data_IF_755504930763
#
_entry.id   IF_755504930763
#
_cell.length_a   1.000
_cell.length_b   1.000
_cell.length_c   1.000
_cell.angle_alpha   90.00
_cell.angle_beta   90.00
_cell.angle_gamma   90.00
#
_symmetry.space_group_name_H-M   'P 1'
#
loop_
_entity.id
_entity.type
_entity.pdbx_description
1 polymer ?
#
# COMPACT_ATOMS: atom_id res chain seq x y z
N UNK A 1 20.26 -91.42 -59.36
CA UNK A 1 19.39 -90.61 -58.75
C UNK A 1 19.28 -90.47 -57.47
N UNK A 2 20.20 -89.09 -57.73
CA UNK A 2 20.52 -88.06 -56.49
C UNK A 2 19.82 -87.63 -55.86
N UNK A 3 19.74 -88.08 -54.12
CA UNK A 3 19.04 -87.44 -53.11
C UNK A 3 19.09 -86.10 -53.15
N UNK A 4 18.47 -85.28 -53.25
CA UNK A 4 17.90 -83.38 -52.83
C UNK A 4 17.55 -83.91 -51.58
N UNK A 5 18.29 -84.05 -50.43
CA UNK A 5 18.08 -83.32 -49.16
C UNK A 5 17.57 -81.97 -49.06
N UNK A 6 16.38 -81.40 -48.60
CA UNK A 6 16.12 -80.35 -48.19
C UNK A 6 17.24 -79.62 -47.27
N UNK A 7 18.12 -78.55 -47.75
CA UNK A 7 19.19 -78.03 -47.06
C UNK A 7 18.61 -76.99 -46.17
N UNK A 8 17.82 -76.68 -45.45
CA UNK A 8 17.19 -75.45 -44.61
C UNK A 8 18.39 -75.22 -43.89
N UNK A 9 19.42 -74.74 -44.56
CA UNK A 9 20.27 -73.28 -44.01
C UNK A 9 19.79 -71.96 -44.23
N UNK A 10 19.21 -71.13 -43.05
CA UNK A 10 19.77 -69.88 -42.71
C UNK A 10 19.56 -69.64 -41.22
N UNK A 11 20.63 -70.18 -40.44
CA UNK A 11 20.78 -69.72 -39.30
C UNK A 11 21.75 -68.76 -38.97
N UNK A 12 21.00 -67.45 -39.20
CA UNK A 12 22.19 -66.00 -39.34
C UNK A 12 22.50 -66.07 -38.01
N UNK A 13 23.61 -66.14 -37.72
CA UNK A 13 24.51 -66.55 -36.12
C UNK A 13 25.42 -65.28 -36.19
N UNK A 14 25.23 -64.58 -35.71
CA UNK A 14 26.00 -63.42 -35.40
C UNK A 14 26.73 -63.12 -34.62
N UNK A 15 26.56 -63.91 -33.21
CA UNK A 15 26.90 -64.29 -32.19
C UNK A 15 26.31 -65.88 -31.27
N UNK A 16 27.01 -66.37 -31.38
CA UNK A 16 26.15 -67.95 -30.88
C UNK A 16 25.86 -68.25 -29.36
N UNK A 17 26.68 -68.04 -28.85
CA UNK A 17 26.76 -68.10 -27.39
C UNK A 17 25.08 -67.84 -27.24
N UNK A 18 23.95 -68.97 -27.31
CA UNK A 18 23.04 -69.13 -26.61
C UNK A 18 21.94 -68.32 -26.91
N UNK A 19 21.85 -67.48 -28.29
CA UNK A 19 21.30 -67.24 -29.03
C UNK A 19 20.30 -67.22 -29.60
N UNK A 20 19.03 -67.29 -29.55
CA UNK A 20 17.46 -68.12 -29.90
C UNK A 20 16.64 -67.13 -31.15
N UNK A 21 16.47 -67.50 -32.21
CA UNK A 21 15.58 -66.68 -33.09
C UNK A 21 14.30 -67.74 -33.58
N UNK A 22 13.24 -67.41 -34.15
CA UNK A 22 12.73 -68.15 -34.98
C UNK A 22 12.32 -67.64 -36.25
N UNK A 23 13.10 -68.60 -37.44
CA UNK A 23 13.42 -68.31 -38.74
C UNK A 23 11.76 -68.25 -39.21
N UNK A 24 10.68 -68.81 -39.03
CA UNK A 24 9.31 -68.86 -39.56
C UNK A 24 8.40 -67.55 -38.91
N UNK A 25 9.28 -66.72 -37.75
CA UNK A 25 8.81 -65.72 -37.59
C UNK A 25 9.37 -64.30 -38.05
N UNK A 26 10.27 -64.35 -38.93
CA UNK A 26 10.93 -63.37 -39.40
C UNK A 26 11.85 -62.38 -38.19
N UNK A 27 12.47 -63.14 -37.49
CA UNK A 27 13.24 -62.76 -36.19
C UNK A 27 14.49 -63.18 -36.32
N UNK A 28 14.90 -61.57 -35.43
CA UNK A 28 16.58 -61.97 -35.76
C UNK A 28 16.95 -61.44 -34.35
N UNK A 29 18.13 -62.48 -33.97
CA UNK A 29 19.04 -62.43 -32.79
C UNK A 29 20.51 -62.82 -33.14
N UNK A 30 21.31 -61.45 -32.53
CA UNK A 30 22.74 -61.20 -32.46
C UNK A 30 23.36 -60.89 -31.26
N UNK A 31 24.43 -61.86 -30.43
CA UNK A 31 24.93 -61.53 -29.35
C UNK A 31 24.46 -62.22 -28.62
N UNK A 32 24.91 -62.32 -27.31
CA UNK A 32 25.48 -63.21 -26.42
C UNK A 32 24.00 -63.43 -25.27
N UNK A 33 23.39 -64.94 -25.29
CA UNK A 33 22.56 -65.39 -24.52
C UNK A 33 21.61 -63.99 -24.95
N UNK A 34 20.57 -63.69 -26.38
CA UNK A 34 20.05 -63.23 -26.81
C UNK A 34 18.65 -64.23 -27.44
N UNK A 35 17.02 -63.19 -27.49
CA UNK A 35 16.44 -64.28 -27.41
C UNK A 35 15.39 -63.72 -28.50
N UNK A 36 15.23 -63.77 -29.67
CA UNK A 36 14.25 -62.61 -30.49
C UNK A 36 12.85 -63.83 -30.49
N UNK A 37 11.68 -63.96 -30.15
CA UNK A 37 10.87 -65.39 -29.91
C UNK A 37 9.67 -64.90 -30.81
N UNK A 38 9.36 -62.90 -30.72
CA UNK A 38 8.23 -62.16 -30.99
C UNK A 38 8.17 -62.56 -32.63
N UNK A 39 7.07 -62.29 -33.74
CA UNK A 39 6.64 -62.32 -34.90
C UNK A 39 7.54 -61.06 -35.35
N UNK A 40 8.70 -61.01 -36.09
CA UNK A 40 9.67 -59.96 -36.77
C UNK A 40 10.08 -59.09 -35.67
N UNK A 41 10.39 -59.86 -34.78
CA UNK A 41 11.27 -59.25 -33.34
C UNK A 41 12.81 -59.38 -33.73
N UNK A 42 13.36 -58.23 -32.92
CA UNK A 42 15.41 -58.45 -32.97
C UNK A 42 15.63 -58.47 -32.47
N UNK A 43 16.56 -58.87 -31.71
CA UNK A 43 17.70 -58.63 -30.58
C UNK A 43 18.83 -58.35 -30.80
N UNK A 44 19.49 -57.87 -30.32
CA UNK A 44 21.11 -57.56 -30.57
C UNK A 44 21.81 -56.90 -29.25
N UNK A 45 22.68 -57.67 -28.88
CA UNK A 45 23.54 -57.52 -27.73
C UNK A 45 24.09 -58.63 -26.46
N UNK A 46 23.70 -58.48 -25.09
CA UNK A 46 23.77 -59.65 -23.90
C UNK A 46 22.76 -59.37 -23.94
N UNK A 47 22.04 -60.84 -22.98
CA UNK A 47 20.99 -61.01 -22.39
C UNK A 47 19.82 -60.41 -23.09
N UNK A 48 20.14 -59.68 -24.40
CA UNK A 48 18.50 -59.03 -24.92
C UNK A 48 17.43 -60.19 -25.20
N UNK A 49 16.29 -59.68 -24.66
CA UNK A 49 15.21 -60.37 -24.86
C UNK A 49 13.89 -59.94 -25.79
N UNK A 50 13.62 -60.04 -26.95
CA UNK A 50 12.59 -59.39 -27.55
C UNK A 50 11.31 -60.65 -27.77
N UNK A 51 10.45 -60.34 -27.38
CA UNK A 51 9.61 -61.55 -27.04
C UNK A 51 8.07 -60.78 -28.04
N UNK A 52 7.82 -59.79 -27.80
CA UNK A 52 6.81 -59.07 -28.52
C UNK A 52 6.53 -59.17 -29.85
N UNK A 53 6.09 -59.18 -30.40
CA UNK A 53 5.59 -59.02 -31.88
C UNK A 53 5.96 -57.42 -32.49
N UNK A 54 6.99 -57.25 -33.61
CA UNK A 54 7.48 -56.63 -34.27
C UNK A 54 7.87 -55.90 -33.06
N UNK A 55 9.38 -56.38 -31.73
CA UNK A 55 9.88 -55.94 -31.14
C UNK A 55 11.16 -55.85 -30.97
N UNK A 56 11.61 -54.47 -30.89
CA UNK A 56 13.40 -53.85 -31.03
C UNK A 56 14.11 -54.03 -29.06
N UNK A 57 15.23 -55.13 -29.22
CA UNK A 57 15.88 -55.12 -28.18
C UNK A 57 17.50 -54.73 -28.04
N UNK A 58 17.73 -53.76 -27.89
CA UNK A 58 19.66 -53.71 -28.09
C UNK A 58 19.95 -53.28 -27.25
N UNK A 59 21.41 -53.82 -26.60
CA UNK A 59 21.81 -53.93 -25.67
C UNK A 59 22.10 -54.44 -24.54
N UNK A 60 22.13 -54.54 -23.26
CA UNK A 60 23.14 -55.25 -22.00
C UNK A 60 21.56 -55.48 -21.43
N UNK A 61 21.63 -56.85 -21.01
CA UNK A 61 20.12 -57.45 -19.48
C UNK A 61 19.00 -56.40 -19.69
N UNK A 62 18.51 -56.75 -20.90
CA UNK A 62 17.09 -56.01 -21.33
C UNK A 62 15.60 -56.84 -22.14
N UNK A 63 14.84 -56.76 -21.31
CA UNK A 63 13.66 -57.21 -22.87
C UNK A 63 12.59 -56.09 -22.74
N UNK A 64 12.25 -56.26 -24.41
CA UNK A 64 11.01 -55.82 -25.19
C UNK A 64 10.10 -56.66 -25.18
N UNK A 65 8.95 -56.73 -24.02
CA UNK A 65 8.33 -57.88 -24.07
C UNK A 65 6.72 -57.38 -24.86
N UNK A 66 6.21 -56.15 -24.89
CA UNK A 66 5.04 -55.77 -25.07
C UNK A 66 5.11 -55.48 -27.07
N UNK A 67 4.04 -56.02 -27.75
CA UNK A 67 3.95 -55.51 -28.55
C UNK A 67 4.34 -54.54 -29.63
N UNK A 68 5.00 -54.21 -30.47
CA UNK A 68 5.65 -52.92 -31.20
C UNK A 68 6.44 -52.16 -29.75
N UNK A 69 6.77 -52.94 -28.99
CA UNK A 69 7.91 -52.00 -28.13
C UNK A 69 9.35 -52.05 -28.47
N UNK A 70 10.01 -51.13 -27.79
CA UNK A 70 11.62 -51.14 -28.30
C UNK A 70 12.16 -50.69 -26.76
N UNK A 71 13.45 -51.17 -26.72
CA UNK A 71 14.46 -51.29 -25.72
C UNK A 71 15.92 -51.12 -25.95
N UNK A 72 16.26 -49.96 -25.87
CA UNK A 72 17.67 -49.44 -26.27
C UNK A 72 18.71 -48.95 -25.07
N UNK A 73 19.80 -49.85 -24.73
CA UNK A 73 20.28 -49.36 -23.27
C UNK A 73 20.78 -50.38 -22.57
N UNK A 74 20.49 -50.28 -21.34
CA UNK A 74 21.01 -51.60 -20.35
C UNK A 74 19.88 -52.05 -18.61
N UNK A 75 19.54 -52.97 -18.62
CA UNK A 75 19.13 -53.00 -17.23
C UNK A 75 17.56 -52.51 -17.38
N UNK A 76 17.11 -52.59 -18.36
CA UNK A 76 15.45 -52.46 -19.02
C UNK A 76 14.70 -53.46 -19.38
N UNK A 77 13.00 -53.18 -19.10
CA UNK A 77 12.33 -54.31 -19.58
C UNK A 77 10.95 -52.81 -19.72
N UNK A 78 10.62 -53.01 -21.13
CA UNK A 78 9.48 -52.39 -21.68
C UNK A 78 8.24 -53.43 -22.04
N UNK A 79 7.59 -53.69 -21.16
CA UNK A 79 6.15 -54.30 -21.71
C UNK A 79 5.02 -54.19 -22.08
N UNK A 80 4.76 -52.66 -21.83
CA UNK A 80 3.45 -52.12 -22.90
C UNK A 80 3.81 -52.36 -24.16
N UNK A 81 2.42 -52.44 -24.82
CA UNK A 81 2.74 -52.16 -25.94
C UNK A 81 2.53 -51.55 -26.49
N UNK A 82 3.20 -50.99 -27.81
CA UNK A 82 4.03 -49.87 -28.43
C UNK A 82 5.06 -49.24 -27.29
N UNK A 83 5.26 -49.21 -26.31
CA UNK A 83 6.17 -48.80 -25.25
C UNK A 83 7.59 -48.43 -25.43
N UNK A 84 8.26 -47.54 -25.10
CA UNK A 84 9.44 -47.99 -25.66
C UNK A 84 10.63 -46.87 -24.30
N UNK A 85 11.95 -47.68 -24.34
CA UNK A 85 12.49 -47.54 -23.19
C UNK A 85 14.11 -46.92 -23.61
N UNK A 86 14.33 -46.03 -23.72
CA UNK A 86 15.70 -45.45 -23.83
C UNK A 86 16.50 -45.32 -22.70
N UNK A 87 17.41 -45.86 -22.36
CA UNK A 87 18.59 -45.85 -20.72
C UNK A 87 19.34 -46.92 -20.52
N UNK A 88 19.65 -47.05 -19.31
CA UNK A 88 20.15 -47.69 -18.35
C UNK A 88 19.37 -47.69 -16.71
N UNK A 89 18.82 -48.88 -16.69
CA UNK A 89 18.08 -49.06 -15.23
C UNK A 89 19.68 -48.88 -13.94
N UNK A 90 18.98 -49.14 -12.62
CA UNK A 90 19.64 -49.15 -11.43
C UNK A 90 20.76 -50.15 -11.82
N UNK A 91 20.65 -51.51 -11.58
CA UNK A 91 20.90 -52.62 -11.70
C UNK A 91 20.72 -54.13 -12.43
N UNK A 92 21.28 -54.75 -12.17
CA UNK A 92 20.76 -56.25 -12.86
C UNK A 92 19.75 -56.97 -12.64
N UNK A 93 19.52 -56.79 -11.64
CA UNK A 93 18.26 -57.80 -10.55
C UNK A 93 16.51 -56.67 -10.91
N UNK A 94 15.71 -57.45 -11.47
CA UNK A 94 14.17 -57.22 -11.67
C UNK A 94 14.04 -55.98 -11.02
N UNK A 95 14.04 -55.98 -10.13
CA UNK A 95 14.03 -55.04 -8.72
C UNK A 95 14.28 -53.16 -9.50
N UNK A 96 15.59 -53.47 -9.76
CA UNK A 96 16.27 -52.79 -10.29
C UNK A 96 16.56 -52.07 -11.81
N UNK A 97 15.69 -52.52 -12.51
CA UNK A 97 15.67 -52.27 -14.10
C UNK A 97 14.71 -50.94 -13.98
N UNK A 98 15.10 -50.36 -14.59
CA UNK A 98 14.45 -49.44 -15.86
C UNK A 98 12.90 -50.10 -16.59
N UNK A 99 11.67 -49.82 -15.83
CA UNK A 99 10.56 -50.57 -16.11
C UNK A 99 9.53 -49.66 -16.64
N UNK A 100 9.47 -50.06 -18.19
CA UNK A 100 8.11 -49.04 -18.52
C UNK A 100 6.71 -50.30 -19.44
N UNK A 101 5.90 -50.48 -18.54
CA UNK A 101 4.88 -51.05 -18.92
C UNK A 101 3.28 -50.33 -18.79
N UNK A 102 3.98 -49.34 -19.58
CA UNK A 102 2.63 -48.18 -20.18
C UNK A 102 2.35 -48.23 -21.69
N UNK A 103 1.27 -48.49 -22.26
CA UNK A 103 1.12 -48.99 -23.40
C UNK A 103 1.33 -47.14 -23.85
N UNK A 104 2.10 -47.22 -25.48
CA UNK A 104 1.93 -45.92 -26.22
C UNK A 104 2.88 -44.96 -25.15
N UNK A 105 3.65 -45.31 -24.94
CA UNK A 105 4.63 -44.37 -24.35
C UNK A 105 6.36 -44.36 -24.13
N UNK A 106 6.74 -43.46 -24.34
CA UNK A 106 8.49 -43.50 -24.02
C UNK A 106 9.03 -43.24 -22.69
N UNK A 107 9.74 -43.75 -22.53
CA UNK A 107 10.63 -43.66 -21.21
C UNK A 107 12.16 -43.29 -21.35
N UNK A 108 12.75 -42.83 -20.59
CA UNK A 108 14.12 -41.87 -20.51
C UNK A 108 14.35 -42.10 -19.15
N UNK A 109 15.80 -42.82 -19.16
CA UNK A 109 16.32 -42.78 -17.89
C UNK A 109 17.55 -43.30 -17.67
N UNK A 110 18.55 -42.86 -16.72
CA UNK A 110 19.88 -43.38 -16.71
C UNK A 110 20.02 -43.70 -15.06
N UNK A 111 20.80 -44.65 -14.80
CA UNK A 111 21.20 -45.22 -13.50
C UNK A 111 19.85 -44.85 -11.93
N UNK A 112 18.92 -45.76 -12.89
CA UNK A 112 17.59 -44.89 -12.07
C UNK A 112 16.54 -46.02 -12.21
N UNK A 113 15.68 -46.44 -11.29
CA UNK A 113 14.43 -47.80 -11.53
C UNK A 113 13.26 -46.58 -12.06
N UNK A 114 13.61 -45.11 -11.99
CA UNK A 114 12.61 -44.41 -12.27
C UNK A 114 12.77 -43.48 -13.61
N UNK A 115 12.17 -43.23 -14.36
CA UNK A 115 12.03 -42.29 -15.25
C UNK A 115 13.05 -40.82 -15.48
N UNK A 116 13.84 -39.93 -15.60
CA UNK A 116 14.12 -38.83 -15.85
C UNK A 116 13.14 -38.04 -16.21
N UNK A 117 12.66 -38.47 -18.06
CA UNK A 117 11.66 -38.40 -18.75
C UNK A 117 10.94 -39.24 -19.64
N UNK A 118 9.48 -38.92 -18.93
CA UNK A 118 8.43 -40.03 -19.66
C UNK A 118 7.43 -39.05 -20.50
N UNK A 119 6.94 -39.57 -21.76
CA UNK A 119 6.22 -39.44 -23.00
C UNK A 119 5.26 -40.08 -22.80
N UNK A 120 3.94 -39.95 -22.44
CA UNK A 120 2.72 -40.74 -22.23
C UNK A 120 1.49 -40.37 -23.81
N UNK A 121 0.89 -41.61 -23.76
CA UNK A 121 0.36 -41.35 -24.93
C UNK A 121 -0.85 -40.14 -25.04
N UNK A 122 -1.22 -39.90 -26.25
CA UNK A 122 -2.33 -38.94 -27.01
C UNK A 122 -3.53 -39.25 -26.33
N UNK A 123 -4.46 -38.77 -25.70
CA UNK A 123 -5.96 -38.82 -25.49
C UNK A 123 -6.89 -39.12 -26.55
N UNK A 124 -6.33 -38.83 -27.72
CA UNK A 124 -7.16 -38.45 -28.85
C UNK A 124 -6.60 -38.25 -30.37
N UNK A 125 -6.98 -38.73 -31.25
CA UNK A 125 -5.84 -38.22 -32.93
C UNK A 125 -5.72 -36.98 -33.13
N UNK A 126 -6.48 -35.93 -32.67
CA UNK A 126 -6.10 -34.27 -32.29
C UNK A 126 -5.72 -33.84 -31.41
N UNK A 127 -5.21 -34.82 -30.58
CA UNK A 127 -4.18 -34.11 -29.12
C UNK A 127 -2.54 -34.60 -29.14
N UNK A 128 -1.87 -33.95 -28.38
CA UNK A 128 -0.79 -34.51 -28.34
C UNK A 128 -0.99 -35.62 -26.77
N UNK A 129 0.39 -36.07 -26.62
CA UNK A 129 0.47 -36.78 -25.23
C UNK A 129 1.67 -35.26 -24.16
N UNK A 130 1.20 -36.40 -23.14
CA UNK A 130 1.88 -35.47 -22.05
C UNK A 130 3.27 -35.55 -21.62
N UNK A 131 4.32 -34.63 -21.23
CA UNK A 131 6.00 -34.87 -20.80
C UNK A 131 5.30 -34.92 -18.91
N UNK A 132 6.37 -36.28 -18.57
CA UNK A 132 6.53 -35.85 -16.79
C UNK A 132 8.36 -35.50 -16.97
N UNK A 133 8.42 -34.76 -16.43
CA UNK A 133 9.70 -35.11 -15.86
C UNK A 133 10.19 -35.51 -14.34
N UNK A 134 10.86 -36.03 -13.93
CA UNK A 134 11.34 -36.51 -12.37
C UNK A 134 10.50 -37.42 -12.15
N UNK A 135 10.30 -38.79 -12.51
CA UNK A 135 9.73 -39.71 -11.74
C UNK A 135 8.16 -39.78 -11.97
N UNK A 136 7.53 -39.33 -13.35
CA UNK A 136 5.99 -39.23 -13.62
C UNK A 136 6.22 -39.64 -14.59
N UNK A 137 4.85 -40.64 -14.55
CA UNK A 137 4.74 -41.81 -15.36
C UNK A 137 3.45 -41.88 -15.86
N UNK A 138 2.32 -41.07 -14.84
CA UNK A 138 0.93 -40.54 -15.44
C UNK A 138 1.12 -38.54 -15.66
N UNK A 139 1.61 -38.34 -16.33
CA UNK A 139 1.29 -36.61 -16.20
C UNK A 139 -0.06 -36.15 -16.39
N UNK A 140 -0.29 -35.03 -15.07
CA UNK A 140 -1.48 -34.55 -14.67
C UNK A 140 -1.55 -33.14 -15.64
N UNK A 141 -0.19 -32.74 -16.20
CA UNK A 141 -0.50 -31.78 -16.70
C UNK A 141 0.26 -32.06 -18.36
N UNK A 142 0.48 -30.88 -19.10
CA UNK A 142 1.17 -31.23 -20.60
C UNK A 142 2.64 -31.21 -20.33
N UNK A 143 2.99 -30.59 -19.29
CA UNK A 143 4.19 -30.83 -18.85
C UNK A 143 4.01 -30.36 -17.47
N UNK A 144 4.64 -31.97 -16.62
CA UNK A 144 4.42 -32.02 -15.28
C UNK A 144 5.75 -32.74 -14.73
N UNK A 145 6.41 -31.54 -14.02
CA UNK A 145 7.95 -31.67 -13.53
C UNK A 145 7.32 -32.01 -11.97
N UNK A 146 8.14 -33.18 -11.21
CA UNK A 146 7.98 -33.14 -10.28
C UNK A 146 9.57 -33.46 -9.29
N UNK A 147 9.93 -33.31 -7.98
CA UNK A 147 10.96 -33.65 -7.82
C UNK A 147 10.95 -34.31 -6.80
N UNK A 148 12.62 -35.17 -6.44
CA UNK A 148 12.47 -36.59 -4.91
C UNK A 148 12.55 -35.83 -3.79
N UNK A 149 12.67 -36.48 -3.30
CA UNK A 149 12.55 -35.52 -1.55
C UNK A 149 13.94 -35.59 -1.40
N UNK A 150 13.79 -33.65 -1.23
CA UNK A 150 14.38 -32.71 -0.87
C UNK A 150 15.59 -32.51 -1.84
N UNK A 151 14.65 -32.25 -3.20
CA UNK A 151 15.30 -31.59 -4.32
C UNK A 151 14.40 -30.34 -4.60
N UNK A 152 14.99 -29.48 -4.98
CA UNK A 152 14.01 -28.25 -5.84
C UNK A 152 13.35 -28.52 -6.73
N UNK A 153 12.15 -28.29 -7.02
CA UNK A 153 11.80 -28.07 -8.29
C UNK A 153 11.41 -26.83 -8.57
N UNK A 154 12.02 -26.42 -10.12
CA UNK A 154 12.12 -25.20 -10.72
C UNK A 154 12.37 -25.13 -12.27
N UNK A 155 12.18 -24.27 -12.89
CA UNK A 155 12.45 -24.19 -14.28
C UNK A 155 13.38 -22.78 -14.16
N UNK A 156 15.08 -23.57 -14.41
CA UNK A 156 15.67 -22.08 -14.29
C UNK A 156 16.10 -21.82 -15.92
N UNK A 157 16.05 -20.81 -16.54
CA UNK A 157 16.00 -20.95 -17.83
C UNK A 157 17.24 -19.72 -17.69
N UNK A 158 18.22 -19.28 -17.99
CA UNK A 158 19.68 -18.91 -18.49
C UNK A 158 19.55 -18.57 -19.46
N UNK A 159 20.25 -16.91 -20.06
CA UNK A 159 21.52 -17.04 -21.20
C UNK A 159 22.45 -16.20 -20.89
N UNK A 160 23.23 -17.00 -21.85
CA UNK A 160 24.88 -16.80 -21.40
C UNK A 160 25.62 -15.62 -21.50
N UNK A 161 24.69 -14.38 -21.41
CA UNK A 161 25.02 -12.95 -21.61
C UNK A 161 23.88 -12.01 -20.76
N UNK A 162 23.02 -12.63 -19.83
CA UNK A 162 22.23 -11.61 -19.15
C UNK A 162 21.16 -11.00 -19.86
N UNK A 163 21.16 -10.71 -20.83
CA UNK A 163 20.47 -9.69 -21.95
C UNK A 163 18.94 -9.68 -21.77
N UNK A 164 18.22 -10.89 -22.37
CA UNK A 164 16.66 -11.06 -22.17
C UNK A 164 16.57 -12.51 -21.40
N UNK A 165 15.51 -12.60 -20.50
CA UNK A 165 15.46 -13.90 -20.67
C UNK A 165 13.25 -13.96 -20.83
N UNK A 166 13.27 -14.72 -21.24
CA UNK A 166 11.45 -14.42 -21.45
C UNK A 166 10.83 -15.57 -21.18
N UNK A 167 9.80 -15.74 -20.10
CA UNK A 167 9.00 -17.30 -20.01
C UNK A 167 7.21 -16.87 -20.68
N UNK A 168 6.58 -17.24 -21.70
CA UNK A 168 5.30 -16.95 -22.25
C UNK A 168 4.54 -17.55 -21.46
N UNK A 169 3.52 -17.11 -21.61
CA UNK A 169 1.92 -17.41 -20.94
C UNK A 169 0.86 -17.46 -22.02
N UNK A 170 1.07 -18.61 -22.70
CA UNK A 170 -0.10 -18.44 -24.19
C UNK A 170 0.39 -17.17 -25.04
N UNK A 171 0.12 -16.54 -25.61
CA UNK A 171 0.97 -15.70 -26.05
C UNK A 171 2.23 -14.49 -25.08
N UNK A 172 2.78 -13.81 -26.67
CA UNK A 172 4.22 -13.27 -26.23
C UNK A 172 4.00 -11.81 -25.65
N UNK A 173 2.18 -11.85 -25.40
CA UNK A 173 2.21 -10.57 -24.85
C UNK A 173 1.68 -10.98 -23.00
N UNK A 174 1.90 -12.39 -22.74
CA UNK A 174 1.78 -12.78 -21.31
C UNK A 174 2.74 -13.30 -21.12
N UNK A 175 3.50 -12.96 -19.75
CA UNK A 175 4.52 -13.89 -19.24
C UNK A 175 5.37 -12.88 -18.45
N UNK A 176 6.77 -13.84 -18.05
CA UNK A 176 7.64 -12.81 -16.84
C UNK A 176 9.05 -12.61 -17.99
N UNK A 177 9.42 -11.60 -18.40
CA UNK A 177 10.54 -10.96 -18.54
C UNK A 177 11.32 -10.23 -17.60
N UNK A 178 12.83 -11.23 -17.57
CA UNK A 178 14.06 -10.59 -17.10
C UNK A 178 14.94 -9.48 -17.97
N UNK A 179 14.77 -8.52 -17.74
CA UNK A 179 16.15 -7.41 -18.34
C UNK A 179 17.18 -6.91 -17.49
N UNK A 180 18.47 -6.67 -17.88
CA UNK A 180 19.29 -5.88 -17.22
C UNK A 180 18.84 -4.58 -16.64
N UNK A 181 18.26 -3.61 -17.41
CA UNK A 181 17.58 -2.35 -16.72
C UNK A 181 16.41 -2.25 -15.44
N UNK A 182 15.66 -3.15 -15.95
CA UNK A 182 14.27 -3.38 -15.76
C UNK A 182 13.76 -4.21 -14.56
N UNK A 183 14.59 -5.10 -13.91
CA UNK A 183 14.28 -6.48 -13.07
C UNK A 183 14.05 -7.34 -13.50
N UNK A 184 12.70 -7.82 -13.03
CA UNK A 184 11.23 -9.19 -13.31
C UNK A 184 10.21 -7.85 -13.81
N UNK A 185 10.44 -8.30 -14.75
CA UNK A 185 9.09 -7.96 -15.53
C UNK A 185 7.67 -8.76 -15.80
N UNK A 186 6.97 -8.83 -15.37
CA UNK A 186 5.46 -9.38 -15.47
C UNK A 186 4.54 -8.13 -17.10
N UNK A 187 4.39 -9.38 -17.83
CA UNK A 187 3.93 -8.72 -19.13
C UNK A 187 2.46 -9.22 -19.13
N UNK A 188 1.49 -8.51 -19.29
CA UNK A 188 -0.52 -9.14 -19.36
C UNK A 188 -0.78 -7.35 -20.11
N UNK A 189 -1.42 -7.20 -21.48
CA UNK A 189 -1.79 -6.48 -22.32
C UNK A 189 -3.73 -6.11 -21.46
N UNK A 190 -4.04 -6.55 -20.38
CA UNK A 190 -4.78 -6.39 -19.32
C UNK A 190 -4.75 -5.97 -18.57
N UNK A 191 -5.47 -6.53 -17.43
CA UNK A 191 -5.31 -6.37 -15.96
C UNK A 191 -4.29 -7.89 -15.02
N UNK A 192 -4.11 -7.25 -14.08
CA UNK A 192 -3.14 -8.50 -13.25
C UNK A 192 -4.94 -8.70 -12.80
N UNK A 193 -4.83 -10.02 -12.31
CA UNK A 193 -6.40 -10.57 -11.33
C UNK A 193 -6.10 -11.59 -10.65
N UNK A 194 -5.79 -11.16 -9.00
CA UNK A 194 -5.72 -11.43 -7.96
C UNK A 194 -6.98 -12.43 -7.52
N UNK A 195 -7.59 -13.57 -8.03
CA UNK A 195 -8.96 -14.44 -7.42
C UNK A 195 -8.40 -15.00 -6.30
N UNK A 196 -8.89 -14.24 -5.17
CA UNK A 196 -8.24 -15.21 -3.73
C UNK A 196 -6.39 -15.27 -3.65
N UNK A 197 -6.04 -14.98 -2.11
CA UNK A 197 -5.18 -14.33 -1.70
C UNK A 197 -4.80 -13.05 -1.76
N UNK A 198 -3.82 -12.73 -0.83
CA UNK A 198 -3.31 -11.45 -0.59
C UNK A 198 -2.05 -11.06 -1.26
N UNK A 199 -1.76 -9.58 -1.33
CA UNK A 199 -0.73 -9.01 -2.08
C UNK A 199 0.20 -8.71 -1.32
N UNK A 200 1.52 -9.39 -0.50
CA UNK A 200 2.49 -8.25 0.24
C UNK A 200 3.57 -7.89 -0.37
N UNK A 201 3.96 -6.70 -0.62
CA UNK A 201 5.14 -6.05 -0.68
C UNK A 201 6.03 -6.00 0.56
N UNK A 202 7.62 -6.49 0.06
CA UNK A 202 8.28 -6.90 1.15
C UNK A 202 7.32 -7.33 3.04
N UNK A 203 7.00 -8.31 2.49
CA UNK A 203 6.18 -8.94 3.63
C UNK A 203 5.61 -10.55 2.81
N UNK A 204 5.82 -11.48 4.18
CA UNK A 204 5.85 -12.80 3.52
C UNK A 204 4.36 -12.88 4.03
N UNK A 205 3.76 -12.41 5.14
CA UNK A 205 2.61 -12.52 5.84
C UNK A 205 1.75 -11.67 5.90
N UNK A 206 1.25 -10.90 4.76
CA UNK A 206 0.37 -9.77 4.47
C UNK A 206 -0.83 -9.61 5.35
N UNK A 207 -1.67 -8.96 6.04
CA UNK A 207 -2.48 -8.76 7.07
C UNK A 207 -3.97 -8.25 6.11
N UNK A 208 -3.72 -7.43 4.89
CA UNK A 208 -4.68 -7.27 4.31
C UNK A 208 -4.30 -7.51 2.90
N UNK A 209 -5.66 -7.30 2.05
CA UNK A 209 -5.71 -7.95 1.03
C UNK A 209 -4.12 -6.97 -0.26
N UNK A 210 -3.80 -5.77 0.12
CA UNK A 210 -2.70 -5.33 0.17
C UNK A 210 -1.69 -4.59 0.98
N UNK A 211 -0.66 -5.31 1.20
CA UNK A 211 -0.25 -5.29 2.83
C UNK A 211 1.45 -4.62 2.02
N UNK A 212 2.07 -3.53 2.34
CA UNK A 212 3.16 -3.13 1.49
C UNK A 212 4.51 -2.53 3.12
N UNK A 213 4.84 -3.52 3.41
CA UNK A 213 5.91 -2.72 4.58
C UNK A 213 7.00 -1.83 3.56
N UNK A 214 6.49 -0.64 3.25
CA UNK A 214 7.60 0.16 3.04
C UNK A 214 6.59 1.88 2.56
N UNK A 215 6.79 2.32 1.50
CA UNK A 215 6.66 3.86 1.16
C UNK A 215 5.29 3.22 -0.06
N UNK A 216 4.31 3.90 -0.51
CA UNK A 216 3.76 3.94 -1.49
C UNK A 216 4.06 5.28 -2.17
N UNK A 217 4.57 5.17 -3.84
CA UNK A 217 4.55 6.91 -4.19
C UNK A 217 3.45 6.59 -5.41
N UNK A 218 2.73 6.93 -5.33
CA UNK A 218 1.44 7.19 -6.75
C UNK A 218 1.41 8.82 -6.76
N UNK A 219 1.45 8.95 -8.45
CA UNK A 219 0.75 10.17 -8.98
C UNK A 219 -0.84 10.89 -8.37
N UNK A 220 -1.87 9.60 -8.75
CA UNK A 220 -2.83 9.38 -8.25
C UNK A 220 -3.17 8.13 -7.40
N UNK A 221 -3.41 8.50 -6.14
CA UNK A 221 -4.32 7.44 -5.25
C UNK A 221 -5.80 7.69 -5.15
N UNK A 222 -6.56 6.81 -4.97
CA UNK A 222 -7.89 6.95 -4.89
C UNK A 222 -8.15 6.17 -3.93
N UNK A 223 -8.62 6.43 -2.75
CA UNK A 223 -9.01 5.66 -1.51
C UNK A 223 -10.76 5.59 -1.69
N UNK A 224 -11.05 4.53 -2.24
CA UNK A 224 -12.32 4.45 -2.79
C UNK A 224 -13.52 3.93 -1.28
N UNK A 225 -14.43 4.38 -0.99
CA UNK A 225 -15.60 3.64 -0.08
C UNK A 225 -16.87 3.78 -0.62
N UNK A 226 -17.28 2.17 -1.21
CA UNK A 226 -18.49 2.42 -1.48
C UNK A 226 -19.87 2.88 -0.84
N UNK A 227 -19.98 2.98 0.40
CA UNK A 227 -20.80 3.35 1.27
C UNK A 227 -21.01 5.40 1.20
N UNK A 228 -19.68 5.66 0.98
CA UNK A 228 -19.63 7.24 1.08
C UNK A 228 -20.04 7.84 -0.66
N UNK A 229 -20.20 6.58 -1.47
CA UNK A 229 -20.43 7.86 -2.76
C UNK A 229 -21.32 7.83 -3.08
N UNK A 230 -22.69 7.66 -2.16
CA UNK A 230 -24.51 8.19 -2.31
C UNK A 230 -24.06 9.46 -2.23
N UNK A 231 -23.93 10.57 -1.29
CA UNK A 231 -23.47 11.71 -0.21
C UNK A 231 -22.85 12.66 -0.74
N UNK A 232 -21.95 12.60 -1.95
CA UNK A 232 -21.70 13.28 -3.22
C UNK A 232 -20.72 13.93 -2.13
N UNK A 233 -19.31 13.34 -2.23
CA UNK A 233 -18.11 14.12 -0.82
C UNK A 233 -17.06 14.64 -1.47
N UNK A 234 -17.66 15.51 -2.61
CA UNK A 234 -16.87 16.95 -3.09
C UNK A 234 -16.02 17.87 -1.93
N UNK A 235 -15.07 17.95 -1.77
CA UNK A 235 -14.63 18.78 -1.10
C UNK A 235 -14.31 17.88 0.90
N UNK A 236 -14.30 16.93 0.39
CA UNK A 236 -14.21 15.74 2.00
C UNK A 236 -12.72 15.86 2.23
N UNK A 237 -12.21 15.86 3.51
CA UNK A 237 -10.73 15.82 3.68
C UNK A 237 -10.53 14.35 4.21
N UNK A 238 -9.16 13.46 4.02
CA UNK A 238 -9.13 12.39 4.28
C UNK A 238 -8.03 12.70 5.50
N UNK A 239 -8.59 11.75 6.49
CA UNK A 239 -7.75 11.82 8.19
C UNK A 239 -7.46 10.52 8.14
N UNK A 240 -6.30 10.54 9.18
CA UNK A 240 -6.09 9.10 10.09
C UNK A 240 -6.41 9.11 11.23
N UNK A 241 -6.32 7.85 11.87
CA UNK A 241 -6.98 7.86 13.15
C UNK A 241 -5.79 7.63 14.09
N UNK A 242 -5.78 6.84 15.31
CA UNK A 242 -4.94 6.67 16.20
C UNK A 242 -4.37 5.37 15.63
N UNK A 243 -4.97 4.52 15.05
CA UNK A 243 -4.30 3.49 13.99
C UNK A 243 -3.53 3.61 13.17
N UNK A 244 -3.85 5.00 12.01
CA UNK A 244 -3.17 5.02 11.14
C UNK A 244 -4.24 4.55 10.03
N UNK A 245 -5.85 4.26 9.90
CA UNK A 245 -6.77 3.86 9.16
C UNK A 245 -6.75 5.40 8.45
N UNK A 246 -6.70 5.75 7.56
CA UNK A 246 -7.57 6.19 6.69
C UNK A 246 -8.90 6.52 6.32
N UNK A 247 -9.12 7.78 6.39
CA UNK A 247 -11.02 7.56 6.36
C UNK A 247 -11.17 9.18 6.04
N UNK A 248 -12.21 9.35 5.20
CA UNK A 248 -12.75 10.63 4.51
C UNK A 248 -13.52 11.20 5.73
N UNK A 249 -13.60 12.29 6.22
CA UNK A 249 -14.34 13.12 6.75
C UNK A 249 -15.27 14.25 6.25
N UNK A 250 -16.25 14.82 6.21
CA UNK A 250 -16.89 16.01 6.04
C UNK A 250 -16.48 17.03 6.53
N UNK A 251 -15.74 17.86 6.20
CA UNK A 251 -15.34 19.38 6.63
C UNK A 251 -16.02 20.08 7.84
N UNK A 252 -17.20 20.12 7.54
CA UNK A 252 -18.57 20.62 8.75
C UNK A 252 -18.33 19.91 9.82
N UNK A 253 -18.12 18.47 10.30
CA UNK A 253 -17.77 18.05 11.25
C UNK A 253 -16.42 18.00 11.85
N UNK A 254 -16.06 19.07 11.15
CA UNK A 254 -14.71 19.70 12.07
C UNK A 254 -14.58 20.84 12.82
N UNK A 255 -15.73 20.73 13.65
CA UNK A 255 -16.18 22.23 14.25
C UNK A 255 -15.20 21.60 15.52
N UNK A 256 -14.28 22.26 16.20
CA UNK A 256 -13.92 22.42 17.39
C UNK A 256 -14.42 23.89 18.25
N UNK A 257 -15.57 23.94 17.83
CA UNK A 257 -16.62 24.65 18.56
C UNK A 257 -15.88 26.38 18.78
N UNK A 258 -15.09 26.42 18.22
CA UNK A 258 -13.80 27.57 18.67
C UNK A 258 -13.85 28.70 18.00
N UNK A 259 -14.19 28.41 16.55
CA UNK A 259 -14.52 29.78 15.54
C UNK A 259 -15.43 29.21 14.48
N UNK A 260 -16.35 30.05 14.13
CA UNK A 260 -16.90 30.21 13.19
C UNK A 260 -17.09 31.15 12.29
N UNK A 261 -16.87 30.62 11.32
CA UNK A 261 -16.71 31.47 9.96
C UNK A 261 -17.84 31.37 9.45
N UNK A 262 -18.81 32.53 9.21
CA UNK A 262 -20.10 33.38 8.50
C UNK A 262 -19.72 34.26 7.80
N UNK A 263 -19.65 33.85 6.27
CA UNK A 263 -19.37 35.09 5.27
C UNK A 263 -18.13 35.14 5.34
N UNK A 264 -17.61 36.54 5.35
CA UNK A 264 -16.66 36.84 5.23
C UNK A 264 -16.08 37.45 6.77
N UNK A 265 -16.79 37.10 7.81
CA UNK A 265 -16.33 37.40 9.43
C UNK A 265 -16.16 35.94 9.87
N UNK A 266 -15.19 35.84 10.81
CA UNK A 266 -14.41 35.30 12.21
C UNK A 266 -15.41 34.95 13.12
N UNK A 267 -15.74 34.69 13.78
CA UNK A 267 -16.42 34.86 15.62
C UNK A 267 -16.16 33.78 16.56
N UNK A 268 -16.30 34.11 17.64
CA UNK A 268 -16.13 33.08 18.58
C UNK A 268 -17.53 33.25 19.64
N UNK A 269 -18.76 32.40 19.38
CA UNK A 269 -19.91 32.51 19.93
C UNK A 269 -19.85 32.55 21.75
N UNK A 270 -19.03 31.79 21.85
CA UNK A 270 -19.25 31.88 23.04
C UNK A 270 -17.62 31.49 23.71
N UNK A 271 -17.28 31.94 25.65
CA UNK A 271 -16.12 31.57 25.59
C UNK A 271 -15.33 33.45 25.86
N UNK A 272 -14.12 32.69 25.85
CA UNK A 272 -13.15 34.22 25.57
C UNK A 272 -11.75 34.03 24.45
N UNK A 273 -11.12 35.23 23.98
CA UNK A 273 -9.86 35.31 22.94
C UNK A 273 -8.78 35.65 23.64
N UNK A 274 -8.16 35.04 23.90
CA UNK A 274 -6.56 35.49 24.52
C UNK A 274 -5.36 35.48 23.21
N UNK A 275 -5.14 36.59 23.20
CA UNK A 275 -3.57 36.69 22.24
C UNK A 275 -2.28 37.04 23.02
N UNK A 276 -1.71 36.08 22.70
CA UNK A 276 -0.46 35.79 23.91
C UNK A 276 -0.35 35.51 25.50
N UNK A 277 -1.88 35.10 25.74
CA UNK A 277 -2.01 34.87 26.77
C UNK A 277 -2.95 33.54 27.23
N UNK A 278 -3.03 33.08 28.04
CA UNK A 278 -3.96 31.68 28.34
C UNK A 278 -4.87 32.46 29.36
N UNK A 279 -4.68 33.20 29.97
CA UNK A 279 -5.27 33.64 31.38
C UNK A 279 -6.59 35.04 30.45
N UNK A 280 -7.63 34.84 30.50
CA UNK A 280 -7.92 35.76 29.91
C UNK A 280 -8.94 36.89 30.93
N UNK A 281 -8.68 36.56 32.34
CA UNK A 281 -8.75 37.50 33.47
C UNK A 281 -10.45 37.86 33.36
N UNK A 282 -11.54 36.95 32.75
CA UNK A 282 -12.96 37.42 32.54
C UNK A 282 -13.62 38.07 31.04
N UNK A 283 -12.48 38.41 30.39
CA UNK A 283 -12.52 39.62 29.91
C UNK A 283 -12.89 38.57 28.20
N UNK A 284 -13.74 38.86 27.49
CA UNK A 284 -14.08 38.41 26.36
C UNK A 284 -12.89 38.78 25.39
N UNK A 285 -11.89 39.65 25.12
CA UNK A 285 -10.79 39.68 24.96
C UNK A 285 -9.29 40.22 25.84
N UNK A 286 -8.71 39.34 26.05
CA UNK A 286 -7.32 40.25 26.63
C UNK A 286 -6.10 39.81 25.53
N UNK A 287 -5.08 40.64 25.54
CA UNK A 287 -4.23 41.02 25.02
C UNK A 287 -2.58 41.17 25.75
N UNK A 288 -1.83 40.55 25.47
CA UNK A 288 -0.51 40.13 26.76
C UNK A 288 0.59 40.93 25.68
N UNK A 289 0.32 42.43 25.27
CA UNK A 289 1.16 43.30 24.29
C UNK A 289 0.68 44.29 24.15
N UNK A 290 0.59 45.10 23.11
CA UNK A 290 0.32 46.15 22.67
C UNK A 290 -0.53 45.86 20.82
N UNK A 291 -1.69 47.29 21.35
CA UNK A 291 -2.24 46.45 19.94
C UNK A 291 -2.38 48.16 19.54
N UNK A 292 -2.38 47.84 18.28
CA UNK A 292 -2.41 48.52 16.85
C UNK A 292 -3.57 48.98 16.30
N UNK A 293 -4.47 50.21 16.23
CA UNK A 293 -5.77 50.22 15.75
C UNK A 293 -6.22 51.38 15.02
N UNK A 294 -6.87 52.05 14.16
CA UNK A 294 -7.37 53.36 13.75
C UNK A 294 -8.10 53.94 14.47
N UNK A 295 -9.23 52.94 15.24
CA UNK A 295 -10.25 53.88 15.79
C UNK A 295 -10.55 52.35 17.06
N UNK A 296 -11.06 52.74 17.95
CA UNK A 296 -11.93 52.08 19.01
C UNK A 296 -12.76 53.02 19.35
N UNK A 297 -14.37 52.61 19.48
CA UNK A 297 -15.23 52.98 19.93
C UNK A 297 -15.85 52.02 21.15
N UNK A 298 -15.36 53.03 22.09
CA UNK A 298 -15.98 52.51 23.94
C UNK A 298 -17.51 52.78 23.82
N UNK A 299 -18.32 52.42 23.91
CA UNK A 299 -19.78 52.35 24.56
C UNK A 299 -20.04 52.32 25.94
N UNK A 300 -19.80 53.36 26.52
CA UNK A 300 -20.58 53.15 28.11
C UNK A 300 -22.20 52.87 27.71
N UNK A 301 -22.05 51.97 28.84
CA UNK A 301 -23.87 52.12 29.15
C UNK A 301 -24.48 53.28 30.32
N UNK A 302 -23.46 54.12 30.79
CA UNK A 302 -23.53 55.67 31.81
C UNK A 302 -24.01 56.26 30.58
N UNK A 303 -24.60 57.42 31.78
CA UNK A 303 -25.48 58.49 31.23
C UNK A 303 -23.76 59.75 31.39
N UNK A 304 -23.84 60.14 30.04
CA UNK A 304 -22.65 61.33 29.72
C UNK A 304 -23.17 62.66 30.94
N UNK A 305 -22.16 62.99 31.28
CA UNK A 305 -21.96 63.89 32.41
C UNK A 305 -22.61 65.77 32.22
N UNK A 306 -23.36 65.64 31.51
CA UNK A 306 -24.21 66.71 30.58
C UNK A 306 -25.19 67.17 31.95
N UNK A 307 -25.74 66.39 32.72
CA UNK A 307 -26.04 66.70 33.86
C UNK A 307 -25.17 67.75 35.03
N UNK A 308 -24.44 68.11 34.43
CA UNK A 308 -23.42 69.11 35.65
C UNK A 308 -24.25 70.39 35.03
N UNK A 309 -24.64 70.59 34.16
CA UNK A 309 -25.09 71.52 33.76
C UNK A 309 -26.75 71.88 34.12
N UNK A 310 -27.18 71.35 34.38
CA UNK A 310 -28.44 71.34 35.37
C UNK A 310 -28.59 72.34 36.58
N UNK A 311 -29.60 72.83 36.60
CA UNK A 311 -29.84 73.64 37.83
C UNK A 311 -29.73 73.32 39.73
N UNK A 312 -29.70 72.09 39.27
CA UNK A 312 -29.74 71.47 40.67
C UNK A 312 -28.68 70.91 41.10
N UNK A 313 -27.77 71.07 40.65
CA UNK A 313 -26.26 70.88 40.07
C UNK A 313 -25.39 70.91 41.12
N UNK A 314 -25.29 69.88 42.20
CA UNK A 314 -24.65 70.62 43.59
C UNK A 314 -23.14 71.00 43.23
N UNK A 315 -22.65 72.08 42.55
CA UNK A 315 -21.11 72.39 42.25
C UNK A 315 -20.18 72.42 43.97
N UNK A 316 -19.48 71.34 44.14
CA UNK A 316 -18.62 72.20 45.38
C UNK A 316 -18.08 73.25 45.16
N UNK A 317 -18.05 74.14 46.21
CA UNK A 317 -17.32 75.53 46.42
C UNK A 317 -15.83 75.12 46.23
N UNK A 318 -15.12 76.00 46.25
CA UNK A 318 -13.79 75.85 45.31
C UNK A 318 -13.15 75.73 46.52
N UNK A 319 -13.58 76.34 48.13
CA UNK A 319 -12.78 76.23 49.33
C UNK A 319 -13.07 74.66 50.23
N UNK A 320 -13.74 74.07 49.60
CA UNK A 320 -14.32 72.28 49.95
C UNK A 320 -12.90 71.31 49.05
N UNK A 321 -13.24 72.23 47.30
CA UNK A 321 -12.05 71.76 46.45
C UNK A 321 -11.09 71.57 46.90
N UNK A 322 -10.35 72.82 47.26
CA UNK A 322 -8.73 72.81 47.37
C UNK A 322 -8.71 71.89 48.38
N UNK A 323 -9.53 72.07 50.05
CA UNK A 323 -9.23 71.72 51.07
C UNK A 323 -9.28 69.72 50.76
N UNK A 324 -9.84 69.28 50.02
CA UNK A 324 -10.13 68.17 49.23
C UNK A 324 -8.61 67.37 48.35
N UNK A 325 -8.22 68.71 47.76
CA UNK A 325 -7.29 68.14 47.03
C UNK A 325 -6.08 68.27 47.85
N UNK A 326 -6.01 69.28 48.98
CA UNK A 326 -4.99 68.88 50.20
C UNK A 326 -4.52 67.67 50.51
N UNK A 327 -5.81 66.98 51.38
CA UNK A 327 -5.87 66.33 51.81
C UNK A 327 -6.23 64.35 51.14
N UNK A 328 -6.26 64.71 49.83
CA UNK A 328 -5.93 63.23 49.03
C UNK A 328 -5.23 63.63 48.11
N UNK A 329 -4.91 64.40 47.42
CA UNK A 329 -4.46 64.66 46.80
C UNK A 329 -4.12 64.36 45.20
N UNK A 330 -5.92 64.18 44.65
CA UNK A 330 -6.43 63.66 43.66
C UNK A 330 -7.65 64.62 43.38
N UNK A 331 -8.26 64.96 42.15
CA UNK A 331 -9.89 65.51 42.32
C UNK A 331 -10.92 64.35 43.04
N UNK A 332 -11.99 64.66 43.77
CA UNK A 332 -13.18 64.01 43.69
C UNK A 332 -13.56 63.19 42.66
N UNK A 333 -14.01 61.39 42.97
CA UNK A 333 -14.47 61.05 41.83
C UNK A 333 -13.53 60.50 40.88
N UNK A 334 -12.43 61.24 40.73
CA UNK A 334 -10.70 60.36 39.78
C UNK A 334 -10.29 59.57 40.11
N UNK A 335 -10.34 58.36 39.94
CA UNK A 335 -9.61 57.29 40.86
C UNK A 335 -8.00 57.17 40.99
N UNK A 336 -7.57 56.86 42.15
CA UNK A 336 -6.37 57.22 42.37
C UNK A 336 -5.21 56.68 41.22
N UNK A 337 -3.78 57.22 41.57
CA UNK A 337 -2.75 56.21 40.63
C UNK A 337 -2.87 54.63 41.01
N UNK A 338 -3.36 54.58 42.62
CA UNK A 338 -2.77 53.17 42.95
C UNK A 338 -4.18 52.22 42.30
N UNK A 339 -5.19 52.52 42.66
CA UNK A 339 -6.30 51.95 41.71
C UNK A 339 -5.84 51.61 40.03
N UNK A 340 -5.35 52.20 39.60
CA UNK A 340 -5.38 52.02 38.16
C UNK A 340 -4.15 51.39 38.25
N UNK A 341 -3.53 51.42 38.77
CA UNK A 341 -2.40 50.08 38.65
C UNK A 341 -2.28 49.13 39.03
N UNK A 342 -3.42 48.86 40.00
CA UNK A 342 -3.90 47.24 40.21
C UNK A 342 -4.92 46.71 39.63
N UNK A 343 -6.51 47.50 39.14
CA UNK A 343 -7.52 47.37 38.23
C UNK A 343 -7.19 47.67 36.86
N UNK A 344 -6.42 47.96 36.51
CA UNK A 344 -6.22 48.89 34.89
C UNK A 344 -6.82 50.11 34.97
N UNK A 345 -7.35 50.94 33.53
CA UNK A 345 -7.70 51.89 33.48
C UNK A 345 -8.35 51.75 32.28
N UNK A 346 -9.92 52.19 33.04
CA UNK A 346 -11.26 51.74 32.10
C UNK A 346 -11.21 52.99 31.20
N UNK A 347 -11.19 52.80 29.80
CA UNK A 347 -11.19 54.32 29.47
C UNK A 347 -12.14 55.30 29.00
N UNK A 348 -13.00 54.27 28.46
CA UNK A 348 -14.20 54.66 28.39
C UNK A 348 -15.41 55.82 29.80
N UNK A 349 -14.41 55.18 31.42
CA UNK A 349 -15.35 55.88 32.33
C UNK A 349 -14.28 56.82 32.61
N UNK A 350 -12.81 56.74 32.17
CA UNK A 350 -11.62 58.19 32.54
C UNK A 350 -12.43 58.89 32.08
N UNK A 351 -12.59 58.49 30.12
CA UNK A 351 -13.11 59.69 29.35
C UNK A 351 -14.47 60.75 30.07
N UNK A 352 -15.57 59.86 30.48
CA UNK A 352 -16.74 60.45 31.17
C UNK A 352 -16.19 61.01 32.73
N UNK A 353 -15.29 60.50 33.50
CA UNK A 353 -15.36 61.66 34.25
C UNK A 353 -14.48 62.50 33.95
N UNK A 354 -13.03 62.12 32.98
CA UNK A 354 -12.45 64.01 32.58
C UNK A 354 -13.39 64.92 32.60
N UNK A 355 -14.55 64.52 31.31
CA UNK A 355 -15.59 65.63 30.45
C UNK A 355 -16.28 66.15 32.00
N UNK A 356 -16.51 65.41 32.61
CA UNK A 356 -17.87 66.03 34.35
C UNK A 356 -17.16 66.61 34.76
N UNK A 357 -14.99 66.83 34.62
CA UNK A 357 -14.18 67.96 35.31
C UNK A 357 -14.13 69.25 34.50
N UNK A 358 -14.21 69.02 32.97
CA UNK A 358 -14.07 69.63 32.22
C UNK A 358 -15.48 70.91 32.22
N UNK A 359 -16.42 70.44 32.33
CA UNK A 359 -17.79 70.64 32.75
C UNK A 359 -17.83 71.24 34.38
N UNK A 360 -17.25 70.73 35.18
CA UNK A 360 -17.38 71.28 36.58
C UNK A 360 -16.39 72.65 36.72
N UNK A 361 -15.74 72.61 36.12
CA UNK A 361 -14.24 73.69 35.17
C UNK A 361 -14.61 74.88 34.78
N UNK A 362 -15.64 74.59 33.90
CA UNK A 362 -16.33 75.64 33.03
C UNK A 362 -17.26 76.43 34.53
N UNK A 363 -18.11 75.70 34.91
CA UNK A 363 -18.72 76.17 35.82
C UNK A 363 -18.12 77.15 36.64
N UNK A 364 -16.73 76.53 37.28
CA UNK A 364 -15.87 77.76 38.24
C UNK A 364 -15.64 78.65 37.24
N UNK A 365 -14.89 78.63 36.01
CA UNK A 365 -14.72 79.66 35.16
C UNK A 365 -15.98 80.65 34.93
N UNK A 366 -16.94 80.21 34.62
CA UNK A 366 -18.21 81.18 34.65
C UNK A 366 -18.39 81.67 35.80
N UNK A 367 -18.70 81.05 37.26
CA UNK A 367 -18.64 81.90 38.46
C UNK A 367 -17.61 83.36 38.33
N UNK A 368 -16.33 82.64 38.34
CA UNK A 368 -14.71 83.52 38.16
C UNK A 368 -15.07 84.69 38.03
N UNK A 369 -15.20 84.58 36.22
CA UNK A 369 -15.74 85.88 35.46
C UNK A 369 -17.07 86.67 36.01
N UNK A 370 -17.83 86.35 36.51
CA UNK A 370 -19.11 87.04 37.25
C UNK A 370 -18.66 87.63 38.06
N UNK A 371 -17.63 87.26 39.39
CA UNK A 371 -16.90 87.65 40.14
C UNK A 371 -15.95 88.93 39.90
N UNK A 372 -14.92 88.69 38.35
CA UNK A 372 -14.71 89.44 38.01
C UNK A 372 -15.56 90.77 38.01
N UNK A 373 -16.46 90.59 36.92
CA UNK A 373 -17.29 92.13 36.51
C UNK A 373 -17.55 92.67 37.74
N UNK A 374 -18.01 92.14 38.98
CA UNK A 374 -18.59 92.87 39.85
C UNK A 374 -17.62 93.73 40.86
N UNK A 375 -16.19 92.68 40.40
CA UNK A 375 -14.94 93.76 41.06
C UNK A 375 -15.06 94.60 40.15
N UNK A 376 -14.65 94.58 38.53
CA UNK A 376 -14.76 95.69 38.31
C UNK A 376 -15.93 96.84 38.08
N UNK A 377 -17.11 96.44 38.50
CA UNK A 377 -18.09 97.45 38.70
C UNK A 377 -17.90 97.54 39.81
N UNK A 378 -17.70 97.46 40.81
CA UNK A 378 -17.36 98.03 42.30
C UNK A 378 -15.87 98.92 41.94
N UNK A 379 -15.04 98.96 41.13
CA UNK A 379 -13.76 99.88 40.73
C UNK A 379 -14.25 100.72 40.31
N UNK A 380 -15.04 100.54 39.42
CA UNK A 380 -15.48 102.06 38.46
C UNK A 380 -16.50 102.60 39.49
N UNK A 381 -17.54 102.36 40.35
CA UNK A 381 -18.36 103.06 41.12
C UNK A 381 -17.28 103.69 42.23
N UNK A 382 -16.27 103.74 42.68
CA UNK A 382 -14.86 104.13 43.19
C UNK A 382 -14.05 104.93 42.50
N UNK A 383 -14.11 105.04 41.52
CA UNK A 383 -13.28 105.81 40.82
C UNK A 383 -14.01 107.29 40.29
N UNK A 384 -15.76 107.45 40.55
CA UNK A 384 -16.19 108.68 40.42
C UNK A 384 -15.77 109.59 41.30
N UNK A 385 -15.25 110.75 41.11
CA UNK A 385 -15.14 112.22 41.37
C UNK A 385 -15.93 112.21 43.04
N UNK A 386 -15.42 112.86 43.97
CA UNK A 386 -16.51 113.64 44.55
C UNK A 386 -16.05 115.13 44.42
N UNK A 387 -16.76 115.98 43.28
CA UNK A 387 -17.00 117.08 43.08
C UNK A 387 -18.19 117.93 43.88
N UNK A 388 -17.83 117.85 44.97
CA UNK A 388 -18.77 118.81 45.54
C UNK A 388 -18.50 120.40 45.48
N UNK A 389 -19.36 120.88 44.96
CA UNK A 389 -19.45 122.35 44.80
C UNK A 389 -18.72 123.56 45.51
#
# INVERSE_FOLDING_TARGET
MTFIRPVTLQAQCTNCRGAISNPERASSAIGIMTQASGMAAFASGYYAIASGEKTSSIGSNIHAGGDHSMVLGSNANSLGERSIIIGHGFGEYQEDRLFNNINNSLMIGFNSIYPTLFIGKSHSKYRTGSIGIGNVTDPEAKLHIRNDQGEIVGIFIEQPNFRITDFYLGTKDHGLRSTDDHGLIFRTPKNYVFDDGKVGINTYYPHYDLDVQGSIFSKKLTLFDENLYLENIEGWVLRANAQGNAYWTDPAMLNDDDWIISGNNIHRWDGTVGIGTNNTYGYKLAVNGAIITEEVTVKVSEDWPDYVFNKDYALLPLQQLESYIESNRHLPGIPTAEEIIDEGLRLGEMERLLLKKIEELTLYIIQQDYKMEELETRLDVFVLPQEFK
#
